data_IF_630994959307
#
_entry.id   IF_630994959307
#
_cell.length_a   1.000
_cell.length_b   1.000
_cell.length_c   1.000
_cell.angle_alpha   90.00
_cell.angle_beta   90.00
_cell.angle_gamma   90.00
#
_symmetry.space_group_name_H-M   'P 1'
#
loop_
_entity.id
_entity.type
_entity.pdbx_description
1 polymer ?
#
# COMPACT_ATOMS: atom_id res chain seq x y z
N UNK A 1 -6.01 13.82 14.69
CA UNK A 1 -6.08 13.82 13.99
C UNK A 1 -5.57 13.40 13.71
N UNK A 2 -5.59 13.96 13.85
CA UNK A 2 -5.90 13.39 12.92
C UNK A 2 -5.86 13.36 12.42
N UNK A 3 -5.36 13.96 12.99
CA UNK A 3 -5.56 14.03 11.81
C UNK A 3 -6.57 13.84 12.43
N UNK A 4 -6.62 14.92 12.56
CA UNK A 4 -7.69 14.82 12.14
C UNK A 4 -8.18 15.10 12.23
N UNK A 5 -8.20 15.83 12.74
CA UNK A 5 -8.83 16.35 12.08
C UNK A 5 -9.44 15.75 12.25
N UNK A 6 -10.36 16.43 12.24
CA UNK A 6 -11.24 16.74 11.67
C UNK A 6 -11.82 17.21 12.02
N UNK A 7 -11.35 17.31 12.13
CA UNK A 7 -12.12 17.60 11.74
C UNK A 7 -11.98 18.53 11.19
N UNK A 8 -10.88 18.83 11.42
CA UNK A 8 -10.46 19.07 9.87
C UNK A 8 -11.67 18.80 9.12
N UNK A 9 -11.89 18.89 8.14
CA UNK A 9 -13.39 18.79 7.46
C UNK A 9 -13.01 17.23 6.78
N UNK A 10 -14.12 16.53 7.32
CA UNK A 10 -13.63 14.85 6.63
C UNK A 10 -13.70 15.23 5.16
N UNK A 11 -13.76 16.29 4.78
CA UNK A 11 -14.05 15.99 3.10
C UNK A 11 -12.48 16.02 2.62
N UNK A 12 -11.66 16.78 3.44
CA UNK A 12 -10.25 16.96 2.86
C UNK A 12 -9.96 15.53 2.72
N UNK A 13 -10.00 14.51 3.63
CA UNK A 13 -9.70 13.02 4.12
C UNK A 13 -10.57 12.00 2.46
N UNK A 14 -11.57 13.03 3.07
CA UNK A 14 -12.40 11.91 1.44
C UNK A 14 -11.90 11.87 0.02
N UNK A 15 -11.49 13.33 -0.11
CA UNK A 15 -11.34 13.51 -1.63
C UNK A 15 -9.56 13.42 -1.69
N UNK A 16 -8.77 12.96 -1.20
CA UNK A 16 -7.67 12.41 -0.63
C UNK A 16 -7.49 11.24 -0.68
N UNK A 17 -8.51 10.27 -0.11
CA UNK A 17 -8.28 8.39 -0.14
C UNK A 17 -9.38 8.34 -1.18
N UNK A 18 -9.59 8.97 -2.32
CA UNK A 18 -10.80 8.20 -3.17
C UNK A 18 -10.77 7.80 -4.01
N UNK A 19 -9.49 6.32 -3.60
CA UNK A 19 -9.52 5.57 -4.80
C UNK A 19 -10.50 4.92 -5.12
N UNK A 20 -11.01 5.01 -6.10
CA UNK A 20 -12.02 3.64 -6.44
C UNK A 20 -11.57 2.16 -6.86
N UNK A 21 -11.54 1.39 -5.78
CA UNK A 21 -10.70 0.40 -6.50
C UNK A 21 -12.08 -0.68 -6.84
N UNK A 22 -13.01 0.03 -7.57
CA UNK A 22 -13.28 -0.61 -8.42
C UNK A 22 -13.56 -0.25 -10.34
N UNK A 23 -12.37 1.06 -10.27
CA UNK A 23 -12.19 1.48 -11.20
C UNK A 23 -11.33 0.62 -12.00
N UNK A 24 -11.65 0.53 -13.51
CA UNK A 24 -10.67 0.21 -14.64
C UNK A 24 -8.85 0.46 -14.70
N UNK A 25 -8.87 1.38 -13.92
CA UNK A 25 -7.35 1.81 -13.84
C UNK A 25 -6.89 0.97 -12.56
N UNK A 26 -7.63 0.98 -11.13
CA UNK A 26 -7.03 0.32 -10.57
C UNK A 26 -6.82 -1.39 -10.45
N UNK A 27 -7.71 -1.94 -11.16
CA UNK A 27 -7.80 -3.29 -11.75
C UNK A 27 -6.65 -3.45 -12.55
N UNK A 28 -6.45 -2.93 -13.24
CA UNK A 28 -5.67 -2.89 -14.63
C UNK A 28 -3.63 -2.46 -13.53
N UNK A 29 -3.66 -1.73 -12.52
CA UNK A 29 -2.55 -1.84 -12.10
C UNK A 29 -2.81 -2.68 -11.01
N UNK A 30 -3.66 -3.28 -10.04
CA UNK A 30 -3.42 -4.74 -9.36
C UNK A 30 -2.85 -5.59 -10.14
N UNK A 31 -3.89 -6.25 -11.29
CA UNK A 31 -3.00 -7.30 -12.26
C UNK A 31 -1.65 -6.67 -12.07
N UNK A 32 -1.10 -5.95 -12.73
CA UNK A 32 0.25 -5.39 -13.65
C UNK A 32 1.14 -6.07 -11.76
N UNK A 33 0.79 -5.60 -10.59
CA UNK A 33 1.61 -5.68 -9.36
C UNK A 33 1.58 -7.74 -9.18
N UNK A 34 0.15 -7.71 -9.19
CA UNK A 34 0.12 -9.22 -8.95
C UNK A 34 1.24 -10.44 -9.89
N UNK A 35 1.19 -9.91 -11.24
CA UNK A 35 2.07 -10.42 -12.38
C UNK A 35 3.24 -10.49 -11.49
N UNK A 36 3.79 -9.23 -11.54
CA UNK A 36 5.10 -8.72 -11.05
C UNK A 36 5.75 -9.89 -10.13
N UNK A 37 4.74 -9.75 -8.99
CA UNK A 37 5.10 -10.60 -8.05
C UNK A 37 4.73 -12.32 -8.05
N UNK A 38 4.58 -12.63 -8.71
CA UNK A 38 4.21 -14.05 -9.46
C UNK A 38 2.70 -14.53 -9.20
N UNK A 39 1.91 -13.47 -8.82
CA UNK A 39 0.80 -14.24 -7.70
C UNK A 39 1.35 -14.71 -6.09
N UNK A 40 2.18 -14.53 -6.00
CA UNK A 40 2.85 -14.66 -4.54
C UNK A 40 2.43 -13.90 -3.56
N UNK A 41 2.49 -14.53 -2.01
CA UNK A 41 2.32 -13.18 -1.41
C UNK A 41 3.89 -12.93 -0.71
N UNK A 42 3.62 -12.10 -0.93
CA UNK A 42 5.15 -11.44 -0.25
C UNK A 42 5.84 -11.65 1.06
N UNK A 43 5.08 -11.35 1.93
CA UNK A 43 4.57 -11.46 2.87
C UNK A 43 5.18 -13.44 3.54
N UNK A 44 4.65 -14.05 3.08
CA UNK A 44 4.37 -15.24 3.20
C UNK A 44 5.94 -15.97 2.60
N UNK A 45 6.05 -15.26 1.44
CA UNK A 45 8.10 -15.91 0.73
C UNK A 45 8.74 -15.31 1.44
N UNK A 46 8.95 -14.22 2.05
CA UNK A 46 9.88 -14.30 3.66
C UNK A 46 10.31 -15.22 4.00
N UNK A 47 9.11 -15.85 4.45
CA UNK A 47 9.37 -17.45 5.53
C UNK A 47 9.50 -18.61 5.04
N UNK A 48 9.75 -18.29 3.54
CA UNK A 48 9.69 -19.53 2.71
C UNK A 48 8.55 -20.14 2.21
N UNK A 49 7.30 -19.41 2.42
CA UNK A 49 6.14 -20.45 2.10
C UNK A 49 5.50 -19.33 0.79
N UNK A 50 4.92 -20.57 0.23
CA UNK A 50 4.30 -20.34 -1.32
C UNK A 50 2.90 -20.17 -1.00
N UNK A 51 2.44 -19.01 -0.86
CA UNK A 51 1.00 -18.60 -0.52
C UNK A 51 0.41 -17.74 -1.72
N UNK A 52 -0.47 -17.94 -2.46
CA UNK A 52 -1.18 -17.34 -3.68
C UNK A 52 -1.85 -15.74 -2.75
N UNK A 53 -1.11 -14.88 -3.40
CA UNK A 53 -1.67 -13.74 -3.42
C UNK A 53 -2.99 -13.26 -4.33
N UNK A 54 -3.49 -12.69 -3.54
CA UNK A 54 -4.85 -11.91 -4.04
C UNK A 54 -5.23 -10.34 -4.29
N UNK A 55 -4.19 -9.72 -3.69
CA UNK A 55 -4.70 -8.38 -2.96
C UNK A 55 -3.21 -7.53 -3.50
N UNK A 56 -3.29 -6.31 -4.25
CA UNK A 56 -2.30 -5.93 -3.87
C UNK A 56 -2.45 -4.35 -2.70
N UNK A 57 -1.23 -4.53 -1.75
CA UNK A 57 -1.21 -3.65 -0.63
C UNK A 57 -0.54 -2.02 -0.79
N UNK A 58 -1.44 -1.15 -0.24
CA UNK A 58 -0.53 0.04 -0.70
C UNK A 58 0.41 -0.12 0.54
N UNK A 59 1.97 -0.19 0.74
CA UNK A 59 2.90 -0.40 1.62
C UNK A 59 2.30 1.16 2.77
N UNK A 60 2.44 2.57 1.94
CA UNK A 60 2.56 3.76 2.64
C UNK A 60 0.74 4.02 2.08
N UNK A 61 -0.24 3.96 2.86
CA UNK A 61 -1.50 4.61 2.37
C UNK A 61 -2.14 5.55 1.96
N UNK A 62 -3.00 4.83 1.08
CA UNK A 62 -3.90 6.50 0.51
C UNK A 62 -3.72 7.70 1.18
N UNK A 63 -4.79 7.04 2.41
CA UNK A 63 -5.29 8.30 3.00
C UNK A 63 -4.13 9.56 3.54
N UNK A 64 -2.98 9.06 3.91
CA UNK A 64 -2.00 9.45 3.96
C UNK A 64 -0.85 9.96 3.11
N UNK A 65 -0.63 9.53 2.35
CA UNK A 65 0.23 9.44 0.84
C UNK A 65 -0.65 9.34 0.00
N UNK A 66 -1.29 10.09 -0.70
CA UNK A 66 -2.41 9.95 -2.08
C UNK A 66 -1.76 10.10 -2.85
N UNK A 67 -0.38 10.52 -2.82
CA UNK A 67 0.41 11.06 -3.69
C UNK A 67 0.75 9.72 -4.46
N UNK A 68 1.17 8.86 -3.64
CA UNK A 68 1.95 7.83 -4.03
C UNK A 68 0.70 6.23 -4.30
N UNK A 69 -0.29 6.65 -4.66
CA UNK A 69 -1.34 5.81 -4.69
C UNK A 69 -1.09 4.85 -6.15
N UNK A 70 -0.70 5.41 -7.03
CA UNK A 70 -0.25 4.95 -8.75
C UNK A 70 0.95 4.18 -8.44
N UNK A 71 1.27 4.54 -7.39
CA UNK A 71 3.15 4.30 -7.92
C UNK A 71 3.34 2.93 -7.32
N UNK A 72 4.05 2.36 -8.72
CA UNK A 72 4.00 0.84 -8.69
C UNK A 72 4.84 0.17 -6.91
N UNK A 73 6.10 0.92 -6.91
CA UNK A 73 7.07 0.38 -5.91
C UNK A 73 6.03 0.55 -4.71
N UNK A 74 4.86 1.59 -4.31
CA UNK A 74 4.50 1.32 -3.40
C UNK A 74 3.74 0.27 -2.90
N UNK A 75 3.41 -0.71 -3.80
CA UNK A 75 2.57 -2.02 -4.19
C UNK A 75 2.95 -2.87 -3.90
N UNK A 76 2.34 -4.32 -2.58
CA UNK A 76 2.86 -5.35 -2.79
C UNK A 76 1.76 -6.55 -2.84
N UNK A 77 1.98 -7.38 -3.08
CA UNK A 77 0.92 -8.73 -3.14
C UNK A 77 1.32 -9.75 -2.47
N UNK A 78 -0.14 -9.53 -1.86
CA UNK A 78 -0.36 -10.03 -0.20
C UNK A 78 -1.36 -11.12 -0.59
N UNK A 79 -1.57 -12.27 0.35
CA UNK A 79 -2.86 -12.79 0.79
C UNK A 79 -4.04 -12.21 1.31
N UNK A 80 -5.10 -12.75 1.36
CA UNK A 80 -5.78 -11.57 2.10
C UNK A 80 -5.58 -11.82 3.47
N UNK A 81 -4.90 -12.77 4.47
CA UNK A 81 -4.90 -13.48 5.75
C UNK A 81 -3.23 -12.02 5.91
N UNK A 82 -2.69 -11.91 4.97
CA UNK A 82 -1.52 -11.35 5.20
C UNK A 82 -1.46 -9.55 4.91
N UNK A 83 -2.44 -9.45 4.16
CA UNK A 83 -2.98 -8.37 3.98
C UNK A 83 -4.01 -7.70 5.36
N UNK A 84 -4.29 -8.12 6.26
CA UNK A 84 -5.25 -8.02 7.58
C UNK A 84 -4.57 -8.22 8.33
N UNK A 85 -3.28 -8.37 7.98
CA UNK A 85 -2.14 -8.75 9.52
C UNK A 85 -1.35 -7.20 9.36
N UNK A 86 -1.18 -6.47 8.23
CA UNK A 86 -0.35 -5.50 8.72
C UNK A 86 -0.81 -3.73 9.18
N UNK A 87 -2.30 -4.26 9.30
CA UNK A 87 -2.51 -3.28 10.86
C UNK A 87 -3.39 -3.23 11.82
N UNK A 88 -3.08 -3.36 12.80
CA UNK A 88 -3.91 -3.76 14.27
C UNK A 88 -5.76 -3.26 13.59
N UNK A 89 -6.84 -3.93 13.78
CA UNK A 89 -7.89 -4.37 13.41
C UNK A 89 -8.70 -3.49 14.26
N UNK A 90 -8.39 -3.41 15.59
CA UNK A 90 -9.55 -2.35 15.86
C UNK A 90 -8.62 -1.16 16.95
N UNK A 91 -7.00 -1.05 16.08
CA UNK A 91 -6.36 0.34 16.71
C UNK A 91 -6.40 0.81 15.44
N UNK A 92 -5.98 0.18 13.74
CA UNK A 92 -5.50 0.76 12.95
C UNK A 92 -4.26 1.28 12.85
N UNK A 93 -3.49 1.06 14.02
CA UNK A 93 -1.72 1.30 13.69
C UNK A 93 -1.03 0.24 13.21
N UNK A 94 -0.26 0.72 12.52
CA UNK A 94 0.57 -0.46 11.75
C UNK A 94 1.31 -1.51 13.08
N UNK A 95 1.39 -2.83 12.19
CA UNK A 95 1.85 -4.12 12.89
C UNK A 95 3.13 -4.44 12.96
N UNK A 96 3.66 -5.23 13.50
CA UNK A 96 5.09 -5.36 12.94
C UNK A 96 5.69 -5.39 11.69
N UNK A 97 5.05 -6.32 10.90
CA UNK A 97 4.71 -6.90 9.82
C UNK A 97 4.78 -5.45 8.87
N UNK A 98 3.45 -4.54 9.11
CA UNK A 98 3.43 -3.51 8.31
C UNK A 98 4.44 -2.73 8.67
N UNK A 99 5.30 -2.20 9.69
CA UNK A 99 6.49 -1.74 9.88
C UNK A 99 7.35 -2.26 8.95
N UNK A 100 7.39 -3.92 9.11
CA UNK A 100 9.13 -4.23 8.19
C UNK A 100 9.08 -3.42 6.72
N UNK A 101 7.76 -3.94 6.06
CA UNK A 101 7.37 -3.08 4.96
C UNK A 101 7.36 -1.97 4.41
N UNK A 102 7.55 -1.25 5.48
CA UNK A 102 7.41 0.46 5.35
C UNK A 102 8.99 0.50 5.31
N UNK A 103 9.47 -0.13 6.12
CA UNK A 103 11.34 -0.39 6.22
C UNK A 103 12.09 -0.71 4.61
N UNK A 104 11.06 -1.52 4.46
CA UNK A 104 11.99 -2.17 3.35
C UNK A 104 11.26 -1.17 1.91
N UNK A 105 10.14 -0.27 2.47
CA UNK A 105 9.72 -0.13 0.58
C UNK A 105 10.02 0.99 0.78
N UNK A 106 10.86 2.14 1.28
CA UNK A 106 10.57 3.81 1.09
C UNK A 106 10.79 4.58 0.19
N UNK A 107 9.98 5.60 0.24
CA UNK A 107 9.85 6.27 -1.30
C UNK A 107 11.04 6.60 -1.71
N UNK A 108 11.09 6.56 -3.11
CA UNK A 108 12.62 6.94 -3.60
C UNK A 108 12.81 8.38 -3.72
N UNK A 109 14.28 8.73 -3.21
CA UNK A 109 14.40 10.16 -2.80
C UNK A 109 13.91 11.15 -4.25
N UNK A 110 13.79 12.06 -4.08
CA UNK A 110 13.29 12.91 -4.84
C UNK A 110 14.56 12.76 -6.23
N UNK A 111 13.40 12.82 -7.46
CA UNK A 111 14.65 12.88 -9.04
C UNK A 111 15.51 14.18 -8.47
N UNK A 112 16.78 13.60 -8.71
CA UNK A 112 17.59 14.98 -8.93
C UNK A 112 17.49 15.17 -10.36
N UNK A 113 16.88 14.80 -10.78
CA UNK A 113 16.11 15.14 -11.80
C UNK A 113 16.10 15.34 -12.39
N UNK A 114 16.48 14.61 -11.70
CA UNK A 114 16.01 14.50 -12.06
C UNK A 114 16.83 13.95 -11.70
N UNK A 115 17.04 14.30 -11.55
CA UNK A 115 17.19 14.13 -11.14
C UNK A 115 18.14 13.19 -11.33
N UNK A 116 18.18 13.59 -11.31
CA UNK A 116 19.07 13.03 -11.14
C UNK A 116 19.25 12.70 -11.34
N UNK A 117 19.35 12.69 -11.10
CA UNK A 117 19.90 12.16 -11.88
C UNK A 117 20.08 11.84 -12.53
#
# INVERSE_FOLDING_TARGET
MAGYAPAASPNIYEERNNMDYKSNRWKRLREKILKRDRYLCRESKRYGRMVEATTAHHVWPVEQYPEYQWCEWNLIALSGEEHNAMHDRETGELTDKGEYWRRKITPPPPSPQGNTT
#
